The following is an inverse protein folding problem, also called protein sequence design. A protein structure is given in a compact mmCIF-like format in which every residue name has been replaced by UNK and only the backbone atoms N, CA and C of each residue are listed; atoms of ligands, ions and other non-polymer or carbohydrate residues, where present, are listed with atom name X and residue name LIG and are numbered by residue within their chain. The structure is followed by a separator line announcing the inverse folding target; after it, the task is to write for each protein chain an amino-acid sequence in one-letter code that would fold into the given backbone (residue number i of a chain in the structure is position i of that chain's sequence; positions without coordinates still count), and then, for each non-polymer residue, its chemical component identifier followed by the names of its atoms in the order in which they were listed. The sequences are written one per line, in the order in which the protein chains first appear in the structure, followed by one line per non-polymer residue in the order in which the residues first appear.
data_IF_343560727224
#
_entry.id   IF_343560727224
#
_cell.length_a   1.000
_cell.length_b   1.000
_cell.length_c   1.000
_cell.angle_alpha   90.00
_cell.angle_beta   90.00
_cell.angle_gamma   90.00
#
_symmetry.space_group_name_H-M   'P 1'
#
loop_
_entity.id
_entity.type
_entity.pdbx_description
1 polymer ?
#
# COMPACT_ATOMS: atom_id res chain seq x y z
N UNK A 1 -15.75 25.84 12.44
CA UNK A 1 -14.94 24.52 11.93
C UNK A 1 -13.70 24.53 11.41
N UNK A 2 -12.67 24.15 12.15
CA UNK A 2 -11.50 24.26 11.65
C UNK A 2 -11.00 23.06 10.81
N UNK A 3 -10.33 23.24 9.91
CA UNK A 3 -9.85 22.44 8.97
C UNK A 3 -8.77 21.21 9.73
N UNK A 4 -8.84 20.04 9.60
CA UNK A 4 -8.00 18.92 10.03
C UNK A 4 -6.81 19.21 9.14
N UNK A 5 -6.12 19.98 8.83
CA UNK A 5 -4.98 19.91 7.79
C UNK A 5 -3.88 19.61 8.29
N UNK A 6 -3.58 18.01 7.89
CA UNK A 6 -2.65 17.56 7.43
C UNK A 6 -1.88 17.49 6.48
N UNK A 7 -0.71 17.21 6.42
CA UNK A 7 0.19 17.04 5.34
C UNK A 7 0.07 15.53 4.47
N UNK A 8 -0.12 15.64 3.11
CA UNK A 8 0.30 14.43 2.28
C UNK A 8 1.25 13.66 2.44
N UNK A 9 1.16 12.12 1.96
CA UNK A 9 2.45 11.49 2.36
C UNK A 9 3.65 12.17 1.42
N UNK A 10 5.27 12.06 1.87
CA UNK A 10 6.23 12.20 1.24
C UNK A 10 6.84 10.77 1.04
N UNK A 11 6.91 10.69 -0.34
CA UNK A 11 7.77 9.74 -1.06
C UNK A 11 9.04 9.62 -0.49
N UNK A 12 9.50 8.24 0.46
CA UNK A 12 10.92 8.18 0.95
C UNK A 12 11.79 8.58 -0.52
N UNK A 13 12.83 8.88 0.42
CA UNK A 13 13.92 8.97 -0.91
C UNK A 13 15.09 8.33 -1.85
N UNK A 14 14.29 6.44 -1.25
CA UNK A 14 14.53 5.60 -2.37
C UNK A 14 13.49 5.17 -2.84
N UNK A 15 12.89 6.32 -3.86
CA UNK A 15 11.43 5.68 -4.85
C UNK A 15 11.22 5.62 -5.69
N UNK A 16 10.88 4.29 -6.17
CA UNK A 16 10.45 3.25 -6.02
C UNK A 16 11.28 2.27 -5.22
N UNK A 17 10.96 1.63 -4.41
CA UNK A 17 11.81 0.23 -3.91
C UNK A 17 12.04 -0.10 -4.59
N UNK A 18 13.74 -0.51 -4.13
CA UNK A 18 15.03 -0.90 -5.09
C UNK A 18 14.43 -2.54 -5.63
N UNK A 19 14.32 -2.79 -6.42
CA UNK A 19 14.51 -4.34 -6.77
C UNK A 19 15.76 -5.05 -6.29
N UNK A 20 15.56 -6.66 -5.37
CA UNK A 20 16.57 -7.36 -4.69
C UNK A 20 18.18 -7.33 -6.53
N UNK A 21 19.00 -6.36 -5.87
CA UNK A 21 19.97 -6.37 -6.79
C UNK A 21 20.68 -8.03 -7.29
N UNK A 22 21.33 -7.88 -8.52
CA UNK A 22 21.73 -9.50 -9.22
C UNK A 22 22.79 -9.83 -8.46
N UNK A 23 23.64 -10.80 -7.93
CA UNK A 23 24.45 -11.52 -7.31
C UNK A 23 26.07 -10.76 -7.80
N UNK A 24 26.43 -10.45 -7.50
CA UNK A 24 27.67 -9.73 -7.50
C UNK A 24 28.49 -10.94 -8.18
N UNK A 25 29.14 -10.94 -9.60
CA UNK A 25 29.73 -11.89 -10.51
C UNK A 25 30.75 -13.07 -9.47
N UNK A 26 31.72 -12.14 -8.78
CA UNK A 26 32.64 -13.40 -7.84
C UNK A 26 31.86 -13.59 -6.76
N UNK A 27 30.64 -13.66 -6.05
CA UNK A 27 30.12 -13.97 -5.22
C UNK A 27 29.87 -15.68 -5.53
N UNK A 28 29.89 -16.19 -4.26
CA UNK A 28 29.56 -17.48 -4.24
C UNK A 28 28.35 -18.26 -4.93
N UNK A 29 27.30 -17.25 -4.70
CA UNK A 29 25.75 -17.09 -5.44
C UNK A 29 26.19 -17.27 -6.72
N UNK A 30 26.52 -16.58 -7.81
CA UNK A 30 27.04 -16.39 -9.26
C UNK A 30 27.85 -17.54 -9.56
N UNK A 31 28.43 -18.19 -8.63
CA UNK A 31 29.80 -19.15 -8.70
C UNK A 31 29.21 -20.37 -8.82
N UNK A 32 27.73 -20.81 -7.73
CA UNK A 32 27.17 -21.88 -7.60
C UNK A 32 26.26 -22.05 -8.85
N UNK A 33 25.07 -20.85 -9.27
CA UNK A 33 24.44 -20.81 -10.31
C UNK A 33 25.39 -21.36 -11.58
N UNK A 34 26.13 -21.51 -11.57
CA UNK A 34 27.47 -22.05 -13.17
C UNK A 34 26.87 -23.55 -12.31
N UNK A 35 26.52 -24.48 -12.01
CA UNK A 35 26.75 -25.96 -11.39
C UNK A 35 25.26 -26.29 -11.63
N UNK A 36 24.52 -26.43 -12.40
CA UNK A 36 24.05 -27.30 -12.90
C UNK A 36 23.18 -28.37 -12.20
N UNK A 37 21.99 -28.50 -11.30
CA UNK A 37 21.16 -29.34 -10.61
C UNK A 37 21.80 -29.42 -9.16
N UNK A 38 22.95 -29.61 -9.10
CA UNK A 38 23.54 -29.34 -7.83
C UNK A 38 23.82 -28.12 -6.99
N UNK A 39 23.84 -27.06 -8.13
CA UNK A 39 24.44 -25.70 -7.41
C UNK A 39 22.88 -25.07 -6.91
N UNK A 40 22.07 -25.60 -6.83
CA UNK A 40 19.87 -24.86 -6.76
C UNK A 40 20.06 -24.81 -5.47
N UNK A 41 20.38 -25.63 -4.49
CA UNK A 41 19.61 -25.63 -3.45
C UNK A 41 20.88 -24.77 -2.46
N UNK A 42 22.64 -24.74 -2.75
CA UNK A 42 23.13 -23.83 -2.04
C UNK A 42 22.96 -22.31 -2.70
N UNK A 43 22.49 -22.20 -3.93
CA UNK A 43 21.67 -20.90 -4.96
C UNK A 43 20.82 -20.49 -4.23
N UNK A 44 20.13 -21.29 -3.68
CA UNK A 44 18.69 -20.82 -3.43
C UNK A 44 18.91 -20.26 -1.46
N UNK A 45 19.70 -20.93 -1.17
CA UNK A 45 20.29 -20.74 0.27
C UNK A 45 20.84 -18.75 0.51
N UNK A 46 21.78 -18.58 -0.12
CA UNK A 46 22.27 -17.69 -0.54
C UNK A 46 21.45 -16.62 -1.00
N UNK A 47 20.80 -16.98 -2.00
CA UNK A 47 19.79 -15.70 -2.40
C UNK A 47 18.77 -15.49 -0.97
N UNK A 48 18.38 -16.30 -0.33
CA UNK A 48 17.69 -16.06 0.64
C UNK A 48 18.23 -15.07 1.72
N UNK A 49 19.34 -15.63 1.81
CA UNK A 49 20.34 -14.13 2.76
C UNK A 49 20.38 -13.27 2.19
N UNK A 50 20.69 -13.10 0.88
CA UNK A 50 21.05 -12.15 0.84
C UNK A 50 19.51 -11.16 0.39
N UNK A 51 18.53 -11.98 -0.01
CA UNK A 51 16.77 -11.43 0.20
C UNK A 51 16.41 -11.01 1.53
N UNK A 52 17.10 -11.58 2.62
CA UNK A 52 16.75 -11.37 4.39
C UNK A 52 17.73 -9.78 4.58
N UNK A 53 19.04 -9.81 3.59
CA UNK A 53 19.36 -8.46 4.33
C UNK A 53 18.76 -7.31 3.61
N UNK A 54 18.45 -7.29 2.09
CA UNK A 54 18.12 -6.81 1.05
C UNK A 54 16.42 -6.04 1.77
N UNK A 55 16.00 -7.07 2.43
CA UNK A 55 14.36 -6.56 3.14
C UNK A 55 15.07 -5.64 4.53
N UNK A 56 16.21 -6.07 5.17
CA UNK A 56 16.41 -5.35 6.87
C UNK A 56 17.03 -4.30 6.37
N UNK A 57 17.81 -3.90 5.28
CA UNK A 57 18.65 -3.01 5.00
C UNK A 57 17.96 -1.81 4.11
N UNK A 58 16.97 -1.83 3.26
CA UNK A 58 16.45 -1.38 2.71
C UNK A 58 14.72 -1.15 1.97
N UNK A 59 13.94 -2.23 2.16
CA UNK A 59 12.48 -2.28 2.09
C UNK A 59 11.92 -2.03 3.81
N UNK A 60 12.44 -2.44 4.72
CA UNK A 60 12.09 -2.34 6.20
C UNK A 60 11.99 -0.68 6.60
N UNK A 61 13.53 -0.01 5.83
CA UNK A 61 13.35 1.26 6.42
C UNK A 61 12.29 2.33 5.69
N UNK A 62 11.98 1.85 4.15
CA UNK A 62 11.34 2.39 3.37
C UNK A 62 9.40 2.34 4.45
N UNK A 63 9.62 0.78 4.83
CA UNK A 63 8.33 0.81 5.48
C UNK A 63 7.65 1.52 6.60
N UNK A 64 9.21 1.77 7.40
CA UNK A 64 9.33 2.77 8.68
C UNK A 64 9.08 3.83 8.28
N UNK A 65 9.39 4.57 7.17
CA UNK A 65 9.16 5.53 7.07
C UNK A 65 7.89 6.12 6.71
N UNK A 66 7.17 5.23 5.87
CA UNK A 66 5.86 4.86 5.47
C UNK A 66 4.85 5.14 6.99
N UNK A 67 5.04 4.45 7.65
CA UNK A 67 4.18 4.51 8.71
C UNK A 67 4.67 5.40 9.83
N UNK A 68 5.70 6.02 10.20
CA UNK A 68 5.96 6.76 10.60
C UNK A 68 5.36 8.16 10.92
N UNK A 69 5.64 8.34 8.94
CA UNK A 69 4.72 9.65 8.62
C UNK A 69 3.28 9.53 8.64
N UNK A 70 2.74 8.05 8.68
CA UNK A 70 0.89 7.74 9.35
C UNK A 70 0.65 8.21 10.78
N UNK A 71 1.49 7.32 11.21
CA UNK A 71 1.62 7.63 12.92
C UNK A 71 1.66 9.08 13.48
N UNK A 72 2.80 9.59 12.82
CA UNK A 72 2.86 11.65 13.30
C UNK A 72 1.36 12.37 13.03
N UNK A 73 0.48 11.50 12.38
CA UNK A 73 -0.63 12.40 12.00
C UNK A 73 -1.78 12.59 13.29
N UNK A 74 -2.74 13.76 13.55
CA UNK A 74 -3.49 13.87 14.57
C UNK A 74 -4.38 13.01 14.88
N UNK A 75 -4.67 12.23 15.96
CA UNK A 75 -5.75 11.43 16.29
C UNK A 75 -6.95 12.02 16.38
N UNK A 76 -7.81 11.88 15.52
CA UNK A 76 -9.03 12.60 15.13
C UNK A 76 -10.10 12.45 15.28
N UNK A 77 -11.10 11.83 15.98
CA UNK A 77 -12.17 11.45 15.90
C UNK A 77 -13.23 11.64 15.11
N UNK A 78 -13.25 10.46 13.92
CA UNK A 78 -14.26 10.96 12.63
C UNK A 78 -13.88 11.97 12.00
N UNK A 79 -12.89 11.60 11.73
CA UNK A 79 -11.89 12.54 10.81
C UNK A 79 -12.40 12.75 9.01
N UNK A 80 -13.12 11.61 8.89
CA UNK A 80 -13.65 11.14 7.75
C UNK A 80 -14.66 12.32 7.88
N UNK A 81 -15.65 12.30 8.66
CA UNK A 81 -16.81 12.82 8.54
C UNK A 81 -16.24 14.98 8.59
N UNK A 82 -15.39 15.26 9.68
CA UNK A 82 -15.11 16.51 9.65
C UNK A 82 -13.65 17.08 8.94
N UNK A 83 -13.55 16.03 7.63
CA UNK A 83 -13.10 16.49 6.29
C UNK A 83 -13.70 16.95 5.24
N UNK A 84 -13.33 18.06 4.46
CA UNK A 84 -14.32 18.83 3.76
C UNK A 84 -13.59 17.90 2.69
N UNK A 85 -12.62 17.05 2.63
CA UNK A 85 -12.67 16.06 0.83
C UNK A 85 -13.64 14.89 0.37
N UNK A 86 -13.84 14.46 1.94
CA UNK A 86 -15.14 13.17 1.41
C UNK A 86 -16.34 13.72 1.31
N UNK A 87 -16.60 14.62 0.41
CA UNK A 87 -17.88 15.26 0.78
C UNK A 87 -19.03 14.29 0.57
N UNK A 88 -19.35 12.86 0.73
CA UNK A 88 -20.28 11.96 0.36
C UNK A 88 -20.37 11.04 1.88
N UNK A 89 -21.41 10.24 2.19
CA UNK A 89 -21.04 9.69 3.60
C UNK A 89 -20.43 8.48 2.69
N UNK A 90 -20.28 8.16 1.54
CA UNK A 90 -19.99 7.09 0.99
C UNK A 90 -18.08 7.02 0.12
N UNK A 91 -17.54 8.29 0.35
CA UNK A 91 -16.56 8.50 -0.26
C UNK A 91 -16.19 8.43 1.72
N UNK A 92 -16.64 9.07 2.67
CA UNK A 92 -16.21 8.70 3.68
C UNK A 92 -16.21 7.40 4.28
N UNK A 93 -17.02 6.31 4.07
CA UNK A 93 -16.85 5.42 4.42
C UNK A 93 -15.80 4.41 3.67
N UNK A 94 -15.76 4.59 2.38
CA UNK A 94 -14.60 4.08 1.61
C UNK A 94 -12.89 4.52 2.10
N UNK A 95 -12.74 5.79 2.69
CA UNK A 95 -11.73 6.12 3.21
C UNK A 95 -11.33 5.37 4.83
N UNK A 96 -12.27 5.63 5.36
CA UNK A 96 -12.35 4.72 6.79
C UNK A 96 -11.69 3.00 6.57
N UNK A 97 -12.68 2.63 5.50
CA UNK A 97 -12.14 0.74 4.93
C UNK A 97 -10.52 1.52 4.42
N UNK A 98 -10.33 2.07 3.59
CA UNK A 98 -9.01 2.15 3.36
C UNK A 98 -7.33 2.75 4.94
N UNK A 99 -8.14 3.83 5.47
CA UNK A 99 -7.57 3.69 6.50
C UNK A 99 -7.60 2.78 7.30
N UNK A 100 -8.34 1.75 7.91
CA UNK A 100 -8.56 0.38 8.83
C UNK A 100 -7.45 -0.19 7.75
N UNK A 101 -7.50 -0.83 7.04
CA UNK A 101 -6.90 -1.55 5.88
C UNK A 101 -5.36 -0.70 5.89
N UNK A 102 -5.03 -0.14 5.82
CA UNK A 102 -3.68 0.72 6.19
C UNK A 102 -3.16 0.48 7.36
N UNK A 103 -3.64 0.48 8.48
CA UNK A 103 -3.65 0.63 9.83
C UNK A 103 -3.22 -1.32 10.28
N UNK A 104 -4.09 -1.94 9.88
CA UNK A 104 -3.81 -3.66 9.50
C UNK A 104 -2.56 -3.84 8.86
N UNK A 105 -2.13 -3.49 7.65
CA UNK A 105 -1.16 -3.76 7.05
C UNK A 105 0.06 -3.35 7.50
N UNK A 106 0.24 -1.81 7.52
CA UNK A 106 1.26 -1.68 8.46
C UNK A 106 1.30 -1.38 10.25
N UNK A 107 1.01 -2.55 10.69
CA UNK A 107 0.84 -2.66 12.05
C UNK A 107 0.61 -1.38 12.84
N UNK A 108 -0.03 -0.72 12.89
CA UNK A 108 -0.12 0.80 13.23
C UNK A 108 -1.36 1.07 14.49
N UNK A 109 -1.26 1.68 15.60
CA UNK A 109 -2.31 1.53 17.17
C UNK A 109 -3.26 2.01 16.47
N UNK A 110 -3.48 3.07 15.58
CA UNK A 110 -5.30 3.32 15.48
C UNK A 110 -5.06 3.72 14.09
N UNK A 111 -6.54 3.67 13.30
CA UNK A 111 -6.07 3.89 11.90
C UNK A 111 -5.74 5.35 12.02
N UNK A 112 -4.97 5.65 10.90
CA UNK A 112 -4.75 7.38 10.42
C UNK A 112 -5.48 7.62 9.77
N UNK A 113 -5.94 8.98 9.75
CA UNK A 113 -6.49 10.05 9.05
C UNK A 113 -5.49 9.88 7.95
N UNK A 114 -6.58 10.05 7.04
CA UNK A 114 -5.96 9.83 5.34
C UNK A 114 -6.24 11.56 4.64
N UNK A 115 -5.03 11.61 3.74
CA UNK A 115 -5.53 12.73 2.82
C UNK A 115 -5.45 12.73 1.80
N UNK A 116 -6.79 13.25 0.76
CA UNK A 116 -6.63 12.36 -0.26
C UNK A 116 -5.77 13.04 -1.60
N UNK A 117 -4.88 13.80 -1.14
CA UNK A 117 -3.54 13.54 -1.98
C UNK A 117 -2.47 12.93 -1.73
N UNK A 118 -2.65 11.78 -0.69
CA UNK A 118 -1.72 10.46 -0.26
C UNK A 118 -1.84 9.72 -1.84
N UNK A 119 -0.65 9.64 -1.92
CA UNK A 119 0.06 8.82 -3.04
C UNK A 119 -0.54 7.35 -2.73
N UNK A 120 -1.40 6.52 -3.80
CA UNK A 120 -1.43 5.41 -3.74
C UNK A 120 -0.40 4.17 -3.82
N UNK A 121 0.06 4.40 -4.13
CA UNK A 121 1.34 3.47 -4.31
C UNK A 121 2.44 3.70 -2.85
N UNK A 122 2.12 4.68 -2.00
CA UNK A 122 2.33 4.70 -0.52
C UNK A 122 1.67 3.85 0.77
N UNK A 123 0.59 4.80 0.27
CA UNK A 123 -0.62 3.61 1.21
C UNK A 123 -0.81 1.97 1.22
N UNK A 124 -0.66 1.58 -0.45
CA UNK A 124 -1.09 0.39 -0.90
C UNK A 124 0.23 -0.52 -0.95
N UNK A 125 1.43 -0.13 -0.55
CA UNK A 125 2.88 -0.80 -1.08
C UNK A 125 3.67 -1.41 0.68
N UNK A 126 3.99 -2.81 0.98
CA UNK A 126 4.10 -3.44 1.61
C UNK A 126 5.45 -4.03 1.43
N UNK A 127 6.41 -4.43 2.00
CA UNK A 127 7.83 -5.01 1.78
C UNK A 127 7.34 -6.66 1.26
N UNK A 128 6.28 -7.48 1.71
CA UNK A 128 6.00 -8.90 1.44
C UNK A 128 4.62 -8.97 1.11
N UNK A 129 4.80 -8.45 0.08
CA UNK A 129 3.20 -8.26 -1.54
C UNK A 129 1.89 -7.45 -0.31
N UNK A 130 1.63 -5.97 -0.74
CA UNK A 130 0.89 -5.65 0.22
C UNK A 130 -0.72 -6.18 0.32
N UNK A 131 -1.28 -6.11 1.19
CA UNK A 131 -2.67 -7.19 1.11
C UNK A 131 -3.63 -5.81 1.85
N UNK A 132 -3.05 -4.78 1.26
CA UNK A 132 -4.39 -3.74 1.35
C UNK A 132 -5.39 -3.44 0.27
N UNK A 133 -4.78 -3.94 -1.04
CA UNK A 133 -6.19 -3.98 -1.90
C UNK A 133 -7.17 -5.02 -1.93
N UNK A 134 -6.41 -5.96 -1.17
CA UNK A 134 -7.08 -7.29 -1.20
C UNK A 134 -8.08 -7.05 -0.05
N UNK A 135 -7.43 -6.27 1.15
CA UNK A 135 -8.81 -6.65 1.93
C UNK A 135 -10.06 -5.05 2.31
N UNK A 136 -8.98 -4.38 1.33
CA UNK A 136 -9.88 -3.30 0.80
C UNK A 136 -11.36 -3.64 -0.36
N UNK A 137 -10.86 -4.33 -1.34
CA UNK A 137 -12.05 -4.82 -2.00
C UNK A 137 -13.03 -5.54 -1.15
N UNK A 138 -12.64 -6.47 -0.29
CA UNK A 138 -13.32 -7.34 0.66
C UNK A 138 -14.23 -6.59 1.51
N UNK A 139 -13.99 -5.86 2.16
CA UNK A 139 -14.62 -4.53 2.51
C UNK A 139 -15.44 -4.09 1.93
N UNK A 140 -14.75 -3.42 0.86
CA UNK A 140 -16.31 -2.82 -0.13
C UNK A 140 -17.17 -3.68 -0.50
N UNK A 141 -16.70 -5.13 -0.67
CA UNK A 141 -17.74 -6.14 -1.24
C UNK A 141 -18.82 -6.80 0.05
N UNK A 142 -18.51 -6.53 1.42
CA UNK A 142 -19.52 -6.60 2.25
C UNK A 142 -20.49 -5.24 2.45
N UNK A 143 -19.88 -4.40 2.09
CA UNK A 143 -20.64 -3.09 2.26
C UNK A 143 -21.49 -2.74 1.22
N UNK A 144 -21.07 -2.70 0.15
CA UNK A 144 -21.73 -2.07 -0.78
C UNK A 144 -22.18 -3.12 -1.76
N UNK A 145 -21.76 -4.58 -1.41
CA UNK A 145 -22.32 -5.61 -2.60
C UNK A 145 -21.75 -5.01 -4.18
N UNK A 146 -20.66 -4.25 -3.96
CA UNK A 146 -19.57 -4.25 -5.34
C UNK A 146 -18.52 -4.82 -5.07
N UNK A 147 -17.84 -5.30 -6.67
CA UNK A 147 -16.61 -5.32 -6.53
C UNK A 147 -16.18 -4.74 -7.04
N UNK A 148 -14.44 -4.39 -6.64
CA UNK A 148 -13.33 -3.32 -7.37
C UNK A 148 -12.53 -4.44 -8.39
N UNK A 149 -12.24 -4.40 -9.61
CA UNK A 149 -11.55 -4.86 -10.13
C UNK A 149 -10.16 -4.84 -9.89
N UNK A 150 -8.71 -6.34 -10.30
CA UNK A 150 -8.06 -6.14 -9.98
C UNK A 150 -6.88 -4.92 -11.12
N UNK A 151 -7.76 -4.58 -12.61
CA UNK A 151 -7.35 -4.14 -13.46
C UNK A 151 -7.52 -2.20 -12.93
N UNK A 152 -8.31 -1.93 -12.29
CA UNK A 152 -8.05 -1.07 -11.52
C UNK A 152 -7.13 -0.63 -10.50
N UNK A 153 -6.89 -1.42 -9.22
CA UNK A 153 -5.94 -1.19 -8.46
C UNK A 153 -4.29 -1.44 -9.31
N UNK A 154 -4.10 -2.27 -10.15
CA UNK A 154 -2.96 -2.30 -11.43
C UNK A 154 -2.92 -0.60 -11.74
N UNK A 155 -4.35 -0.38 -12.07
CA UNK A 155 -4.25 1.16 -12.76
C UNK A 155 -3.77 2.67 -11.75
N UNK A 156 -4.52 2.08 -10.52
CA UNK A 156 -4.33 3.37 -9.81
C UNK A 156 -2.39 3.34 -9.20
N UNK A 157 -2.00 1.94 -9.34
CA UNK A 157 -0.35 2.06 -9.33
C UNK A 157 0.34 2.10 -10.04
N UNK A 158 -0.09 2.30 -11.21
CA UNK A 158 1.09 2.36 -12.67
C UNK A 158 0.72 3.93 -12.71
N UNK A 159 -0.37 4.52 -12.88
CA UNK A 159 -0.52 5.79 -12.88
C UNK A 159 -0.15 6.94 -11.90
N UNK A 160 0.48 6.33 -10.58
CA UNK A 160 0.97 6.96 -9.75
C UNK A 160 -0.64 7.80 -8.79
N UNK A 161 -2.55 7.41 -8.63
CA UNK A 161 -3.01 7.75 -8.10
C UNK A 161 -2.80 8.36 -6.89
N UNK A 162 -3.54 9.57 -6.69
CA UNK A 162 -4.08 10.34 -5.52
C UNK A 162 -5.29 8.83 -5.18
N UNK A 163 -5.38 9.28 -3.55
CA UNK A 163 -6.03 8.53 -2.72
C UNK A 163 -7.41 9.00 -3.18
N UNK A 164 -7.50 10.22 -3.57
CA UNK A 164 -9.04 10.70 -4.12
C UNK A 164 -9.31 10.31 -4.89
N UNK A 165 -8.67 9.79 -6.05
CA UNK A 165 -8.72 9.40 -7.45
C UNK A 165 -9.41 8.11 -6.96
N UNK A 166 -8.65 7.34 -6.45
CA UNK A 166 -8.80 6.00 -6.11
C UNK A 166 -10.01 5.75 -5.46
N UNK A 167 -10.77 6.82 -4.47
CA UNK A 167 -12.03 6.73 -3.72
C UNK A 167 -12.66 7.14 -5.05
N UNK A 168 -12.81 8.06 -5.75
CA UNK A 168 -13.89 8.12 -6.94
C UNK A 168 -13.65 7.12 -7.87
N UNK A 169 -12.72 6.08 -8.12
CA UNK A 169 -13.00 4.97 -8.68
C UNK A 169 -14.03 3.91 -8.14
N UNK A 170 -13.55 3.99 -6.86
CA UNK A 170 -14.46 2.77 -6.16
C UNK A 170 -16.09 3.52 -5.89
N UNK A 171 -16.13 4.28 -5.46
CA UNK A 171 -17.22 5.13 -6.17
C UNK A 171 -18.33 4.75 -7.53
N UNK A 172 -17.63 5.02 -8.05
CA UNK A 172 -17.95 4.86 -10.14
C UNK A 172 -18.18 3.60 -9.81
N UNK A 173 -17.14 1.88 -9.44
CA UNK A 173 -17.76 0.79 -9.49
C UNK A 173 -18.96 0.60 -8.47
N UNK A 174 -18.91 0.74 -7.35
CA UNK A 174 -20.18 0.92 -6.22
C UNK A 174 -20.89 1.55 -7.12
N UNK A 175 -21.22 2.51 -8.00
CA UNK A 175 -22.72 3.02 -8.46
C UNK A 175 -22.98 2.16 -9.97
N UNK A 176 -21.83 1.22 -10.69
CA UNK A 176 -21.97 0.71 -11.38
C UNK A 176 -23.35 -0.55 -11.14
N UNK A 177 -22.28 -1.04 -10.22
CA UNK A 177 -22.85 -2.68 -9.35
C UNK A 177 -23.93 -2.35 -8.83
N UNK A 178 -24.21 -1.64 -8.54
CA UNK A 178 -26.31 -0.93 -8.00
C UNK A 178 -27.07 -0.99 -8.55
N UNK A 179 -26.46 -0.70 -10.31
CA UNK A 179 -27.69 -0.79 -11.56
C UNK A 179 -27.75 -2.16 -12.12
N UNK A 180 -26.98 -3.33 -11.85
CA UNK A 180 -27.74 -4.41 -12.33
C UNK A 180 -28.36 -5.34 -11.32
N UNK A 181 -28.77 -4.66 -10.35
CA UNK A 181 -29.70 -5.79 -8.89
C UNK A 181 -31.10 -5.11 -9.17
#
# INVERSE_FOLDING_TARGET
MTAVEYEPLVYPSVWPPPALPPPVPESWEARFKRIPILGWFPVFLLRYLRWQKHYSEVLEPIAFEIAEQLEARPRVAGWSNRSRWFCTTRHQKIAEIISDAVALEKFLVDSPPLHPEDPFPLLFWGPFDDLTPLIVGVEIQKEFEASLTSEGVLRAWEENWTLREFIDYCDQCISQGTAET
#
